data_IF_853654352225
#
_entry.id   IF_853654352225
#
_cell.length_a   1.000
_cell.length_b   1.000
_cell.length_c   1.000
_cell.angle_alpha   90.00
_cell.angle_beta   90.00
_cell.angle_gamma   90.00
#
_symmetry.space_group_name_H-M   'P 1'
#
loop_
_entity.id
_entity.type
_entity.pdbx_description
1 polymer ?
#
# COMPACT_ATOMS: atom_id res chain seq x y z
N UNK A 1 -12.70 -6.55 -17.85
CA UNK A 1 -13.35 -5.78 -16.96
C UNK A 1 -12.95 -4.26 -16.80
N UNK A 2 -13.28 -3.52 -16.43
CA UNK A 2 -12.57 -1.96 -16.03
C UNK A 2 -11.60 -2.27 -14.93
N UNK A 3 -10.62 -1.83 -15.33
CA UNK A 3 -9.59 -1.35 -13.78
C UNK A 3 -10.29 -0.43 -12.98
N UNK A 4 -10.29 -0.56 -11.47
CA UNK A 4 -10.93 0.59 -10.23
C UNK A 4 -9.30 1.53 -9.88
N UNK A 5 -9.26 3.06 -9.95
CA UNK A 5 -8.00 3.08 -9.33
C UNK A 5 -8.39 3.49 -8.18
N UNK A 6 -7.29 3.39 -6.63
CA UNK A 6 -7.19 3.90 -5.89
C UNK A 6 -7.78 5.56 -5.79
N UNK A 7 -7.90 5.60 -4.64
CA UNK A 7 -8.17 7.29 -4.37
C UNK A 7 -7.34 7.82 -3.74
N UNK A 8 -5.85 7.02 -3.68
CA UNK A 8 -4.57 7.37 -2.99
C UNK A 8 -3.47 7.32 -3.93
N UNK A 9 -2.96 8.64 -4.18
CA UNK A 9 -1.41 8.36 -4.51
C UNK A 9 -0.37 7.32 -3.52
N UNK A 10 -0.23 6.53 -3.75
CA UNK A 10 1.03 5.64 -3.30
C UNK A 10 2.10 5.08 -3.64
N UNK A 11 3.03 4.99 -3.29
CA UNK A 11 4.49 4.18 -3.68
C UNK A 11 3.77 2.80 -3.96
N UNK A 12 4.49 2.34 -5.03
CA UNK A 12 4.25 0.90 -5.02
C UNK A 12 2.83 0.26 -5.96
N UNK A 13 2.18 1.57 -6.17
CA UNK A 13 0.73 0.84 -6.53
C UNK A 13 0.79 -0.15 -8.12
N UNK A 14 -0.01 -1.12 -7.35
CA UNK A 14 -0.20 -2.31 -8.67
C UNK A 14 -0.92 -2.31 -9.45
N UNK A 15 -1.61 -1.16 -9.97
CA UNK A 15 -2.83 -0.72 -11.19
C UNK A 15 -2.45 -1.31 -12.35
N UNK A 16 -1.15 -1.23 -12.55
CA UNK A 16 -0.12 -1.75 -13.77
C UNK A 16 0.15 -3.60 -13.76
N UNK A 17 -0.21 -3.67 -12.72
CA UNK A 17 0.45 -5.27 -12.44
C UNK A 17 -1.07 -6.34 -11.88
N UNK A 18 -1.80 -5.74 -12.02
CA UNK A 18 -3.24 -5.91 -11.28
C UNK A 18 -3.71 -7.45 -12.36
N UNK A 19 -3.14 -7.41 -13.54
CA UNK A 19 -3.87 -8.71 -14.38
C UNK A 19 -2.99 -9.84 -14.34
N UNK A 20 -1.89 -9.69 -13.67
CA UNK A 20 -0.75 -10.61 -13.52
C UNK A 20 -0.68 -10.91 -12.08
N UNK A 21 -0.77 -10.21 -11.39
CA UNK A 21 -1.33 -10.65 -9.81
C UNK A 21 -2.71 -11.45 -10.05
N UNK A 22 -3.64 -11.11 -10.44
CA UNK A 22 -5.45 -11.91 -10.98
C UNK A 22 -4.75 -13.23 -11.54
N UNK A 23 -4.17 -13.84 -12.02
CA UNK A 23 -3.76 -14.85 -12.56
C UNK A 23 -3.16 -15.71 -12.04
N UNK A 24 -2.59 -15.17 -10.94
CA UNK A 24 -1.58 -16.48 -9.64
C UNK A 24 -2.40 -16.01 -8.29
N UNK A 25 -3.47 -15.22 -8.53
CA UNK A 25 -4.26 -15.40 -6.76
C UNK A 25 -5.37 -15.93 -6.77
N UNK A 26 -5.72 -17.23 -6.53
CA UNK A 26 -6.98 -18.18 -6.77
C UNK A 26 -8.05 -17.03 -5.99
N UNK A 27 -8.90 -18.01 -6.10
CA UNK A 27 -10.70 -17.85 -5.71
C UNK A 27 -10.10 -18.57 -4.14
N UNK A 28 -10.71 -17.83 -3.24
CA UNK A 28 -11.14 -18.04 -1.97
C UNK A 28 -11.97 -17.48 -1.07
N UNK A 29 -12.55 -17.20 -0.15
CA UNK A 29 -13.64 -16.38 0.65
C UNK A 29 -13.41 -15.36 1.23
N UNK A 30 -12.00 -15.30 1.76
CA UNK A 30 -11.49 -13.77 2.20
C UNK A 30 -10.08 -13.63 1.88
N UNK A 31 -9.81 -12.67 1.32
CA UNK A 31 -8.52 -12.48 1.24
C UNK A 31 -7.68 -11.23 1.74
N UNK A 32 -6.74 -11.30 2.85
CA UNK A 32 -5.65 -11.28 3.50
C UNK A 32 -4.60 -10.43 2.75
N UNK A 33 -4.53 -9.23 2.68
CA UNK A 33 -3.72 -7.84 2.57
C UNK A 33 -2.46 -7.46 3.87
N UNK A 34 -1.51 -7.64 4.63
CA UNK A 34 -1.02 -7.12 5.19
C UNK A 34 -0.26 -6.36 5.15
N UNK A 35 -0.14 -5.70 3.84
CA UNK A 35 0.88 -4.45 3.02
C UNK A 35 -1.16 -3.58 2.01
N UNK A 36 -1.65 -3.34 2.98
CA UNK A 36 -2.62 -2.98 2.00
C UNK A 36 -2.53 -2.21 0.97
N UNK A 37 -1.43 -0.63 1.63
CA UNK A 37 -0.97 0.63 1.05
C UNK A 37 -2.59 0.76 0.45
N UNK A 38 -2.55 1.36 -1.11
CA UNK A 38 -3.67 2.00 -2.02
C UNK A 38 -4.93 1.04 -2.12
N UNK A 39 -4.73 -0.48 -1.60
CA UNK A 39 -5.59 -1.33 -1.92
C UNK A 39 -6.46 -1.24 -3.57
N UNK A 40 -4.82 -1.17 -3.98
CA UNK A 40 -5.13 -2.01 -5.77
C UNK A 40 -5.82 -2.69 -5.85
N UNK A 41 -5.05 -4.16 -5.25
CA UNK A 41 -5.76 -5.38 -5.38
C UNK A 41 -6.83 -5.57 -5.22
N UNK A 42 -7.22 -4.79 -3.75
CA UNK A 42 -8.59 -5.39 -3.05
C UNK A 42 -9.77 -4.50 -3.46
N UNK A 43 -9.50 -3.63 -4.41
CA UNK A 43 -10.32 -2.77 -5.26
C UNK A 43 -10.70 -3.37 -6.77
N UNK A 44 -9.61 -4.32 -7.21
CA UNK A 44 -9.75 -4.99 -8.16
C UNK A 44 -10.36 -6.62 -8.02
N UNK A 45 -10.49 -6.93 -7.07
CA UNK A 45 -10.88 -8.34 -6.79
C UNK A 45 -12.18 -8.85 -6.25
N UNK A 46 -12.72 -9.96 -6.41
CA UNK A 46 -13.89 -10.00 -5.41
C UNK A 46 -13.88 -11.43 -4.71
N UNK A 47 -13.32 -10.90 -3.46
CA UNK A 47 -13.54 -12.25 -2.36
C UNK A 47 -15.17 -11.51 -1.26
N UNK A 48 -15.99 -12.62 -0.64
CA UNK A 48 -16.89 -12.39 0.25
C UNK A 48 -16.34 -11.54 1.12
N UNK A 49 -15.18 -11.59 1.31
CA UNK A 49 -14.56 -10.56 2.95
C UNK A 49 -13.11 -10.40 2.62
N UNK A 50 -12.60 -8.97 3.31
CA UNK A 50 -11.32 -8.83 3.49
C UNK A 50 -11.09 -8.47 4.88
N UNK A 51 -9.25 -8.57 5.21
CA UNK A 51 -9.02 -8.50 5.81
C UNK A 51 -7.54 -7.63 5.62
N UNK A 52 -7.60 -6.21 5.85
CA UNK A 52 -6.90 -5.00 5.18
C UNK A 52 -5.98 -4.58 6.29
N UNK A 53 -4.95 -4.88 6.50
CA UNK A 53 -3.88 -4.19 7.26
C UNK A 53 -2.85 -3.05 6.70
N UNK A 54 -2.58 -2.23 7.53
CA UNK A 54 -1.03 -1.55 7.31
C UNK A 54 -0.55 -0.85 8.51
N UNK A 55 0.77 -1.10 8.64
CA UNK A 55 1.74 -0.52 9.89
C UNK A 55 1.22 1.17 10.24
N UNK A 56 0.26 1.85 8.94
CA UNK A 56 0.43 3.04 9.13
C UNK A 56 -1.07 3.70 9.47
N UNK A 57 -1.21 4.35 10.62
CA UNK A 57 -2.17 3.81 11.18
C UNK A 57 -3.25 5.19 10.87
N UNK A 58 -2.77 6.63 10.28
CA UNK A 58 -3.49 7.26 9.48
C UNK A 58 -3.93 7.02 8.10
N UNK A 59 -3.44 5.88 7.60
CA UNK A 59 -3.91 5.40 6.27
C UNK A 59 -5.54 4.48 7.10
N UNK A 60 -5.17 3.98 7.72
CA UNK A 60 -6.29 2.71 8.43
C UNK A 60 -7.38 3.57 8.89
N UNK A 61 -7.07 4.59 9.46
CA UNK A 61 -7.94 5.96 9.91
C UNK A 61 -8.54 6.41 9.31
N UNK A 62 -8.01 6.88 8.05
CA UNK A 62 -8.87 7.04 6.72
C UNK A 62 -10.03 6.46 6.17
N UNK A 63 -9.34 5.20 5.96
CA UNK A 63 -10.36 4.00 5.94
C UNK A 63 -11.25 3.73 6.13
N UNK A 64 -11.47 3.66 7.62
CA UNK A 64 -12.65 3.46 8.15
C UNK A 64 -13.33 4.40 8.99
N UNK A 65 -12.55 5.84 8.55
CA UNK A 65 -13.71 7.17 8.19
C UNK A 65 -14.21 7.02 6.93
N UNK A 66 -13.58 6.61 5.65
CA UNK A 66 -14.54 6.23 4.41
C UNK A 66 -15.28 5.37 4.20
N UNK A 67 -15.28 4.07 4.89
CA UNK A 67 -15.94 2.94 4.53
C UNK A 67 -17.23 3.71 5.72
N UNK A 68 -17.16 4.03 6.69
CA UNK A 68 -19.04 4.72 7.99
C UNK A 68 -18.83 6.01 7.71
N UNK A 69 -18.83 6.70 6.92
CA UNK A 69 -19.27 8.12 6.89
C UNK A 69 -18.46 9.09 5.10
N UNK A 70 -18.93 7.92 4.54
CA UNK A 70 -18.38 8.57 3.00
C UNK A 70 -18.71 9.97 2.45
N UNK A 71 -20.31 9.62 2.68
CA UNK A 71 -21.17 10.89 2.52
C UNK A 71 -21.12 12.19 3.29
N UNK A 72 -20.58 12.38 4.11
CA UNK A 72 -19.58 13.48 5.14
C UNK A 72 -18.40 13.95 4.78
N UNK A 73 -17.67 12.61 4.42
CA UNK A 73 -16.29 13.05 4.46
C UNK A 73 -15.64 13.23 2.58
N UNK A 74 -16.63 12.70 2.07
CA UNK A 74 -16.63 13.71 0.43
C UNK A 74 -17.20 14.93 0.00
N UNK A 75 -18.09 15.92 0.65
CA UNK A 75 -18.06 17.28 0.71
C UNK A 75 -17.32 17.71 1.87
N UNK A 76 -16.71 17.26 2.75
CA UNK A 76 -15.55 18.24 3.32
C UNK A 76 -14.12 17.89 3.23
N UNK A 77 -14.14 16.80 2.44
CA UNK A 77 -12.79 16.93 1.96
C UNK A 77 -12.76 17.68 0.10
N UNK A 78 -13.88 17.96 -0.34
CA UNK A 78 -13.76 18.43 -1.20
C UNK A 78 -13.73 20.06 -0.97
N UNK A 79 -13.97 20.11 0.10
CA UNK A 79 -13.36 22.09 0.29
C UNK A 79 -12.06 22.14 0.14
N UNK A 80 -11.16 21.54 0.19
CA UNK A 80 -9.63 21.46 0.53
C UNK A 80 -9.23 21.40 -0.91
N UNK A 81 -9.80 21.25 -2.02
CA UNK A 81 -9.45 20.97 -3.53
C UNK A 81 -10.18 21.92 -4.18
N UNK A 82 -9.91 22.80 -4.25
CA UNK A 82 -9.89 24.94 -4.61
C UNK A 82 -8.72 25.52 -4.94
N UNK A 83 -8.74 25.74 -6.04
CA UNK A 83 -7.83 26.91 -6.29
C UNK A 83 -7.09 27.61 -4.89
N UNK A 84 -7.58 27.71 -4.08
CA UNK A 84 -7.03 28.36 -2.81
C UNK A 84 -6.30 27.53 -2.29
N UNK A 85 -7.05 26.33 -2.42
CA UNK A 85 -6.08 24.98 -1.33
C UNK A 85 -4.95 24.34 -2.39
N UNK A 86 -5.01 25.20 -3.50
CA UNK A 86 -3.46 24.55 -4.22
C UNK A 86 -2.10 25.75 -3.96
N UNK A 87 -2.05 26.45 -2.75
CA UNK A 87 -1.15 27.41 -2.24
C UNK A 87 -0.47 26.54 -1.91
N UNK A 88 1.12 27.02 -1.57
CA UNK A 88 2.30 26.77 -0.99
C UNK A 88 2.06 26.65 0.52
N UNK A 89 1.26 28.17 1.06
CA UNK A 89 1.48 28.75 2.60
C UNK A 89 -0.15 28.23 3.03
N UNK A 90 -0.93 27.72 2.64
CA UNK A 90 -2.08 26.87 2.55
C UNK A 90 -1.92 25.51 3.10
N UNK A 91 -1.14 25.23 2.39
CA UNK A 91 -0.45 23.29 2.43
C UNK A 91 0.10 23.51 3.18
N UNK A 92 1.31 24.45 3.98
CA UNK A 92 2.10 23.94 4.85
C UNK A 92 1.25 24.49 6.07
N UNK A 93 0.19 25.09 6.34
CA UNK A 93 -0.24 25.30 7.66
C UNK A 93 -1.53 23.97 7.52
N UNK A 94 -2.14 23.71 6.35
CA UNK A 94 -2.87 22.17 6.85
C UNK A 94 -1.35 20.79 6.94
N UNK A 95 -0.41 20.94 6.41
CA UNK A 95 0.58 20.32 7.30
C UNK A 95 0.65 20.10 8.49
N UNK A 96 0.96 21.46 9.08
CA UNK A 96 1.26 21.52 10.23
C UNK A 96 -0.36 21.51 11.67
N UNK A 97 -1.37 21.71 10.79
CA UNK A 97 -2.46 21.28 11.32
C UNK A 97 -2.72 19.74 11.67
N UNK A 98 -2.68 18.70 10.42
CA UNK A 98 -2.25 17.51 10.26
C UNK A 98 -1.57 17.20 11.67
N UNK A 99 -0.20 17.39 11.98
CA UNK A 99 0.84 16.96 12.72
C UNK A 99 0.31 17.51 14.14
N UNK A 100 -0.57 18.63 14.26
CA UNK A 100 -0.40 18.43 15.70
C UNK A 100 -2.20 18.27 15.79
N UNK A 101 -3.19 17.73 14.74
CA UNK A 101 -4.52 17.88 15.48
C UNK A 101 -4.00 16.34 15.89
N UNK A 102 -5.57 16.21 16.47
CA UNK A 102 -5.73 14.87 17.49
C UNK A 102 -7.45 14.16 16.99
N UNK A 103 -7.78 14.83 16.32
CA UNK A 103 -9.51 14.44 15.87
C UNK A 103 -9.04 13.87 14.68
N UNK A 104 -9.11 12.40 14.93
CA UNK A 104 -9.14 11.41 14.02
C UNK A 104 -10.20 11.61 12.24
N UNK A 105 -11.26 12.70 12.32
CA UNK A 105 -11.89 12.54 11.20
C UNK A 105 -11.39 13.76 10.44
N UNK A 106 -10.57 14.99 11.21
CA UNK A 106 -10.05 16.33 10.73
C UNK A 106 -8.65 16.04 9.96
N UNK A 107 -7.99 14.70 10.51
CA UNK A 107 -6.64 13.98 10.67
C UNK A 107 -6.90 13.68 8.52
N UNK A 108 -8.20 12.76 8.54
CA UNK A 108 -8.19 11.84 7.71
C UNK A 108 -8.60 12.99 6.29
N UNK A 109 -8.96 13.72 6.20
CA UNK A 109 -10.05 14.90 5.74
C UNK A 109 -8.47 15.66 5.56
N UNK A 110 -7.81 16.23 5.79
CA UNK A 110 -6.36 17.02 5.84
C UNK A 110 -5.15 15.55 5.00
N UNK A 111 -5.08 14.25 5.27
CA UNK A 111 -4.22 13.35 5.19
C UNK A 111 -4.74 13.08 3.41
N UNK A 112 -5.94 13.47 2.72
CA UNK A 112 -6.06 13.27 1.72
C UNK A 112 -5.59 14.56 0.72
N UNK A 113 -6.02 15.03 1.55
CA UNK A 113 -5.41 16.89 1.15
C UNK A 113 -4.05 16.70 0.67
N UNK A 114 -3.14 16.72 1.66
CA UNK A 114 -1.76 16.36 1.89
C UNK A 114 -1.24 15.55 1.19
N UNK A 115 -2.13 14.20 0.83
CA UNK A 115 -1.54 13.06 -0.21
C UNK A 115 -1.61 13.25 -1.87
N UNK A 116 -2.62 14.30 -1.80
CA UNK A 116 -2.93 14.88 -3.32
C UNK A 116 -2.06 16.20 -3.97
N UNK A 117 -1.59 16.61 -2.90
CA UNK A 117 -1.01 17.92 -2.92
C UNK A 117 0.73 18.18 -2.84
N UNK A 118 1.24 17.13 -2.07
CA UNK A 118 2.30 16.62 -1.67
C UNK A 118 3.16 16.30 -3.02
N UNK A 119 4.30 16.47 -2.77
CA UNK A 119 5.80 16.14 -3.83
C UNK A 119 5.23 14.30 -4.04
N UNK A 120 4.79 14.17 -5.60
CA UNK A 120 5.33 12.61 -5.76
C UNK A 120 3.67 11.99 -4.87
N UNK A 121 2.85 12.27 -4.15
CA UNK A 121 2.13 11.77 -3.43
C UNK A 121 2.54 10.83 -2.52
N UNK A 122 4.14 11.03 -1.94
CA UNK A 122 5.00 10.74 -0.80
C UNK A 122 3.89 10.56 0.54
N UNK A 123 4.01 9.16 1.09
CA UNK A 123 4.01 9.40 2.48
C UNK A 123 5.28 9.69 3.76
N UNK A 124 5.59 9.72 4.17
CA UNK A 124 7.03 9.89 4.48
C UNK A 124 6.72 11.04 5.97
N UNK A 125 7.27 10.18 7.24
CA UNK A 125 7.00 10.56 8.61
C UNK A 125 8.43 10.93 8.61
N UNK A 126 8.94 11.93 9.72
CA UNK A 126 10.29 12.13 10.37
C UNK A 126 9.90 11.12 12.38
N UNK A 127 11.44 11.23 12.47
CA UNK A 127 11.45 10.24 13.80
C UNK A 127 10.38 10.95 14.79
N UNK A 128 9.91 11.66 15.18
CA UNK A 128 8.66 11.96 16.10
C UNK A 128 7.25 12.12 15.21
N UNK A 129 7.22 11.26 14.16
CA UNK A 129 5.74 10.76 13.23
C UNK A 129 5.38 12.03 12.90
N UNK A 130 5.53 13.04 12.65
CA UNK A 130 5.26 14.15 11.93
C UNK A 130 5.38 14.54 10.14
N UNK A 131 4.62 14.24 9.69
CA UNK A 131 4.51 14.27 8.09
C UNK A 131 5.25 15.30 7.39
N UNK A 132 6.61 15.00 6.54
CA UNK A 132 7.63 16.04 6.79
C UNK A 132 7.67 16.48 4.80
N UNK A 133 6.73 15.88 4.02
CA UNK A 133 6.63 16.12 2.51
C UNK A 133 6.52 17.01 2.36
N UNK A 134 6.86 17.84 1.45
CA UNK A 134 7.10 19.29 1.02
C UNK A 134 6.18 19.55 -0.60
N UNK A 135 5.18 20.14 -0.33
CA UNK A 135 4.62 20.92 -1.60
C UNK A 135 4.94 20.37 -2.91
N UNK A 136 3.86 20.02 -3.94
CA UNK A 136 4.12 19.42 -5.01
C UNK A 136 4.04 20.10 -6.45
N UNK A 137 3.32 21.35 -6.31
CA UNK A 137 3.26 22.13 -7.42
C UNK A 137 2.91 21.45 -8.28
N UNK A 138 1.59 20.66 -8.51
CA UNK A 138 0.67 20.53 -9.35
C UNK A 138 -0.32 21.73 -10.08
N UNK A 139 -0.12 21.73 -10.98
CA UNK A 139 -1.22 22.85 -11.76
C UNK A 139 -2.68 22.39 -11.62
N UNK A 140 -3.38 21.41 -10.95
CA UNK A 140 -4.37 21.17 -10.12
C UNK A 140 -4.99 20.11 -9.90
N UNK A 141 -4.51 19.36 -8.58
CA UNK A 141 -4.80 18.47 -7.92
C UNK A 141 -6.19 17.77 -8.44
N UNK A 142 -6.08 16.56 -8.77
CA UNK A 142 -7.03 15.72 -8.58
C UNK A 142 -8.33 15.31 -7.81
N UNK A 143 -9.39 15.61 -7.72
CA UNK A 143 -10.45 15.22 -6.02
C UNK A 143 -10.61 13.90 -6.82
N UNK A 144 -10.71 12.92 -6.19
CA UNK A 144 -10.81 11.54 -6.13
C UNK A 144 -12.70 10.99 -5.67
N UNK A 145 -13.27 11.99 -6.44
CA UNK A 145 -14.80 11.06 -5.66
C UNK A 145 -15.29 10.22 -6.62
N UNK A 146 -15.15 9.85 -7.57
CA UNK A 146 -15.71 8.30 -8.10
C UNK A 146 -15.33 7.38 -7.32
N UNK A 147 -13.64 7.55 -6.98
CA UNK A 147 -13.04 6.28 -6.11
C UNK A 147 -13.12 6.54 -4.73
N UNK A 148 -13.70 7.54 -4.12
CA UNK A 148 -14.00 7.30 -2.62
C UNK A 148 -15.05 6.69 -2.81
N UNK A 149 -16.54 6.87 -3.36
CA UNK A 149 -17.62 6.15 -3.43
C UNK A 149 -17.52 4.56 -3.89
N UNK A 150 -16.69 4.35 -4.65
CA UNK A 150 -15.84 3.04 -5.24
C UNK A 150 -15.38 2.58 -3.84
N UNK A 151 -14.77 2.64 -3.76
CA UNK A 151 -13.94 2.43 -2.20
C UNK A 151 -14.91 1.87 -1.40
N UNK A 152 -15.72 3.10 -0.67
CA UNK A 152 -16.50 2.64 0.53
C UNK A 152 -17.85 1.93 0.37
N UNK A 153 -17.81 1.76 -1.07
CA UNK A 153 -18.89 0.51 -1.46
C UNK A 153 -18.45 -0.82 -1.11
N UNK A 154 -16.81 -1.28 -1.75
CA UNK A 154 -15.87 -1.92 -1.69
C UNK A 154 -15.54 -2.49 -0.08
N UNK A 155 -15.49 -1.34 0.58
CA UNK A 155 -15.02 -1.35 2.08
C UNK A 155 -16.13 -2.18 3.17
N UNK A 156 -17.34 -2.01 3.03
CA UNK A 156 -18.18 -2.75 3.46
C UNK A 156 -18.54 -4.51 3.20
N UNK A 157 -17.10 -4.93 2.86
CA UNK A 157 -16.66 -6.56 2.87
C UNK A 157 -15.40 -5.94 3.29
N UNK A 158 -14.79 -5.03 3.90
CA UNK A 158 -13.47 -5.03 4.50
C UNK A 158 -13.54 -4.85 5.84
N UNK A 159 -12.47 -5.12 6.72
CA UNK A 159 -11.82 -5.22 7.85
C UNK A 159 -10.58 -4.68 7.78
N UNK A 160 -10.46 -2.68 8.49
CA UNK A 160 -9.19 -2.03 8.38
C UNK A 160 -8.52 -2.24 9.70
N UNK A 161 -7.54 -2.88 9.37
CA UNK A 161 -6.61 -3.30 11.18
C UNK A 161 -5.13 -2.44 11.00
N UNK A 162 -5.05 -1.53 11.82
CA UNK A 162 -3.58 -1.12 12.35
C UNK A 162 -2.53 -2.32 12.58
N UNK A 163 -1.73 -2.88 12.55
CA UNK A 163 -0.99 -4.09 12.34
C UNK A 163 0.04 -4.60 11.74
N UNK A 164 0.86 -4.93 12.49
CA UNK A 164 2.15 -5.11 11.48
C UNK A 164 1.82 -6.66 10.69
N UNK A 165 2.13 -6.80 9.67
CA UNK A 165 2.13 -8.26 8.93
C UNK A 165 2.20 -8.96 9.51
N UNK A 166 2.93 -10.01 10.00
CA UNK A 166 3.29 -10.96 11.21
C UNK A 166 2.05 -11.17 11.73
N UNK A 167 1.37 -10.18 12.78
CA UNK A 167 0.11 -10.35 13.55
C UNK A 167 -0.99 -10.59 12.54
N UNK A 168 -1.19 -9.77 11.24
CA UNK A 168 -2.18 -9.80 10.48
C UNK A 168 -2.12 -11.48 9.48
N UNK A 169 -0.55 -12.09 9.21
CA UNK A 169 -0.94 -13.35 8.69
C UNK A 169 -0.94 -14.40 9.57
N UNK A 170 -1.32 -13.99 10.70
CA UNK A 170 -1.44 -15.11 11.90
C UNK A 170 -3.13 -15.49 11.83
N UNK A 171 -3.94 -14.18 11.61
CA UNK A 171 -4.88 -14.30 11.25
C UNK A 171 -5.37 -15.27 10.29
N UNK A 172 -5.04 -15.65 9.32
CA UNK A 172 -5.39 -16.63 8.44
C UNK A 172 -5.56 -17.70 8.38
N UNK A 173 -7.12 -18.49 8.00
CA UNK A 173 -7.54 -19.76 8.01
C UNK A 173 -7.81 -19.95 7.10
N UNK A 174 -8.13 -21.22 7.27
CA UNK A 174 -8.46 -22.45 5.80
C UNK A 174 -9.86 -21.41 5.42
N UNK A 175 -9.74 -21.70 3.55
CA UNK A 175 -10.44 -20.11 3.18
C UNK A 175 -9.80 -19.45 2.67
N UNK A 176 -8.97 -18.26 3.66
CA UNK A 176 -8.05 -17.62 3.01
C UNK A 176 -6.97 -17.62 2.15
N UNK A 177 -6.84 -16.61 1.03
CA UNK A 177 -5.95 -16.37 0.32
C UNK A 177 -5.04 -14.98 0.28
N UNK A 178 -3.58 -15.04 0.75
CA UNK A 178 -2.98 -13.79 1.17
C UNK A 178 -2.15 -12.94 0.16
N UNK A 179 -2.68 -11.49 0.03
CA UNK A 179 -1.33 -11.17 -0.97
C UNK A 179 -0.27 -9.98 -0.15
N UNK A 180 0.53 -10.44 -0.09
CA UNK A 180 1.82 -9.66 0.09
C UNK A 180 2.78 -8.76 -0.78
N UNK A 181 2.34 -7.47 0.15
CA UNK A 181 3.34 -6.33 -0.90
C UNK A 181 3.85 -5.17 -0.37
N UNK A 182 4.79 -6.06 0.21
CA UNK A 182 5.89 -5.38 1.40
C UNK A 182 6.93 -4.49 0.75
N UNK A 183 6.99 -3.22 1.28
CA UNK A 183 8.09 -2.29 1.22
C UNK A 183 9.72 -2.94 0.55
N UNK A 184 9.54 -2.80 -1.12
CA UNK A 184 10.83 -3.49 -1.97
C UNK A 184 12.38 -3.54 -1.18
N UNK A 185 12.59 -4.50 -1.57
CA UNK A 185 13.99 -4.60 -1.15
C UNK A 185 15.27 -3.39 -1.81
N UNK A 186 16.12 -3.24 -1.06
CA UNK A 186 17.41 -2.67 -1.34
C UNK A 186 17.61 -2.54 -3.09
N UNK A 187 17.67 -2.08 -4.13
CA UNK A 187 18.78 -2.38 -5.41
C UNK A 187 20.10 -3.03 -5.05
N UNK A 188 20.89 -2.66 -4.32
CA UNK A 188 21.79 -2.83 -3.62
C UNK A 188 22.32 -2.99 -2.67
N UNK A 189 23.07 -3.80 -1.85
CA UNK A 189 23.86 -4.02 -0.40
C UNK A 189 24.49 -2.39 -0.10
N UNK A 190 25.13 -1.99 -0.33
CA UNK A 190 25.30 -0.25 -0.61
C UNK A 190 24.53 0.72 -0.57
N UNK A 191 23.39 0.52 -1.18
CA UNK A 191 21.95 1.40 -0.94
C UNK A 191 21.58 1.36 0.29
N UNK A 192 21.99 0.36 1.35
CA UNK A 192 21.59 0.30 2.53
C UNK A 192 22.09 1.06 3.37
N UNK A 193 23.22 1.79 3.14
CA UNK A 193 24.25 2.46 4.54
C UNK A 193 23.40 4.14 4.38
N UNK A 194 22.85 4.49 4.18
CA UNK A 194 22.11 5.70 3.93
C UNK A 194 20.85 6.04 4.29
N UNK A 195 19.93 4.73 4.82
CA UNK A 195 19.11 4.43 5.28
C UNK A 195 19.06 4.37 7.02
N UNK A 196 18.93 6.13 7.23
CA UNK A 196 18.99 6.65 9.07
C UNK A 196 17.44 5.73 9.28
N UNK A 197 17.59 4.30 10.18
CA UNK A 197 17.03 3.19 11.01
C UNK A 197 15.78 4.11 12.15
N UNK A 198 14.68 4.07 11.60
CA UNK A 198 13.53 3.60 12.48
C UNK A 198 12.45 3.20 11.46
N UNK A 199 11.70 2.25 11.43
CA UNK A 199 10.48 1.72 10.84
C UNK A 199 10.49 1.45 10.07
N UNK A 200 11.62 1.30 9.14
CA UNK A 200 12.53 0.41 8.19
C UNK A 200 12.00 -0.96 7.49
N UNK A 201 10.94 -1.47 6.89
CA UNK A 201 10.70 -3.03 6.40
C UNK A 201 12.85 -3.40 6.58
N UNK A 202 13.17 -4.45 7.50
CA UNK A 202 14.36 -4.81 7.26
C UNK A 202 14.52 -6.11 5.90
N UNK A 203 15.45 -6.54 6.13
CA UNK A 203 16.29 -7.69 5.14
C UNK A 203 15.73 -8.81 6.18
N UNK A 204 15.92 -8.73 7.71
CA UNK A 204 15.27 -9.42 8.21
C UNK A 204 13.62 -9.83 7.93
N UNK A 205 13.10 -8.79 8.10
CA UNK A 205 11.59 -8.93 7.73
C UNK A 205 11.16 -9.13 6.81
N UNK A 206 11.86 -9.20 5.93
CA UNK A 206 11.67 -9.98 4.55
C UNK A 206 11.92 -11.17 3.92
N UNK A 207 13.15 -11.53 5.12
CA UNK A 207 13.11 -13.18 5.33
C UNK A 207 11.77 -13.39 5.93
N UNK A 208 11.71 -13.00 7.03
CA UNK A 208 10.33 -13.68 8.00
C UNK A 208 9.17 -13.73 7.11
N UNK A 209 9.20 -12.53 6.27
CA UNK A 209 7.22 -12.87 5.49
C UNK A 209 7.83 -13.84 4.49
N UNK A 210 8.68 -14.56 4.04
CA UNK A 210 9.15 -15.66 3.26
C UNK A 210 8.80 -16.39 4.38
N UNK A 211 9.46 -16.77 5.30
CA UNK A 211 9.19 -18.10 6.59
C UNK A 211 8.27 -18.56 6.71
N UNK A 212 7.11 -17.20 7.05
CA UNK A 212 6.16 -17.46 7.85
C UNK A 212 5.20 -17.79 5.82
N UNK A 213 4.92 -17.28 4.70
CA UNK A 213 4.45 -17.92 3.68
C UNK A 213 4.61 -19.36 3.26
N UNK A 214 6.23 -19.67 3.72
CA UNK A 214 6.24 -21.48 3.76
C UNK A 214 5.45 -22.00 4.82
N UNK A 215 5.53 -21.31 5.97
CA UNK A 215 4.50 -22.14 7.29
C UNK A 215 2.83 -22.04 6.80
N UNK A 216 2.36 -21.18 6.27
CA UNK A 216 0.83 -21.06 5.81
C UNK A 216 0.71 -21.82 5.08
N UNK A 217 1.54 -21.65 3.62
CA UNK A 217 1.20 -22.88 2.50
C UNK A 217 1.55 -24.61 3.19
N UNK A 218 2.52 -24.82 3.29
CA UNK A 218 2.46 -25.88 3.85
C UNK A 218 1.75 -26.56 5.37
N UNK A 219 1.66 -25.73 5.92
CA UNK A 219 1.02 -25.91 7.48
C UNK A 219 -0.45 -25.99 7.46
N UNK A 220 -0.85 -25.18 7.14
CA UNK A 220 -2.25 -24.29 6.99
C UNK A 220 -3.16 -24.50 5.26
N UNK A 221 -2.08 -25.26 4.57
CA UNK A 221 -2.70 -24.76 3.09
C UNK A 221 -3.36 -23.54 2.48
N UNK A 222 -2.40 -22.66 2.91
CA UNK A 222 -2.93 -21.31 3.26
C UNK A 222 -2.10 -20.83 1.67
N UNK A 223 -2.97 -20.32 0.76
CA UNK A 223 -2.12 -19.86 -0.79
C UNK A 223 -1.87 -18.60 -0.46
N UNK A 224 -0.29 -17.95 -0.49
CA UNK A 224 -0.09 -17.18 0.03
C UNK A 224 1.12 -16.52 -1.50
N UNK A 225 0.55 -15.39 -1.94
CA UNK A 225 1.37 -14.25 -3.22
C UNK A 225 2.11 -13.22 -2.99
N UNK A 226 3.09 -13.25 -2.84
CA UNK A 226 4.11 -12.13 -2.61
C UNK A 226 4.41 -11.53 -4.07
N UNK A 227 4.75 -10.26 -3.56
CA UNK A 227 5.43 -9.30 -5.06
C UNK A 227 6.36 -8.37 -4.25
N UNK A 228 7.76 -8.35 -5.20
CA UNK A 228 8.81 -8.51 -4.88
C UNK A 228 9.63 -7.13 -6.13
N UNK A 229 10.63 -6.77 -6.17
CA UNK A 229 11.75 -6.80 -7.21
C UNK A 229 12.13 -7.84 -7.31
N UNK A 230 12.92 -8.67 -8.67
CA UNK A 230 13.19 -9.27 -9.09
C UNK A 230 14.99 -9.58 -8.76
N UNK A 231 15.65 -9.74 -8.02
CA UNK A 231 17.27 -9.60 -7.08
C UNK A 231 17.60 -11.31 -7.21
N UNK A 232 18.69 -11.42 -7.08
CA UNK A 232 19.23 -12.10 -6.36
C UNK A 232 18.68 -12.64 -4.86
N UNK A 233 18.47 -11.46 -3.80
CA UNK A 233 18.28 -12.00 -2.80
C UNK A 233 16.67 -12.14 -2.67
N UNK A 234 16.00 -11.36 -3.64
CA UNK A 234 14.43 -11.82 -3.43
C UNK A 234 14.38 -13.29 -3.63
N UNK A 235 14.91 -13.69 -4.81
CA UNK A 235 15.42 -15.29 -5.70
C UNK A 235 15.46 -15.89 -3.90
N UNK A 236 16.43 -15.98 -3.31
CA UNK A 236 17.05 -16.44 -2.43
C UNK A 236 16.19 -16.33 -1.38
N UNK A 237 15.09 -15.69 -0.38
CA UNK A 237 13.96 -15.74 -0.03
C UNK A 237 13.25 -16.26 -0.47
N UNK A 238 12.88 -16.30 -1.45
CA UNK A 238 11.64 -17.16 -2.05
C UNK A 238 11.78 -18.30 -2.97
N UNK A 239 12.63 -18.77 -2.57
CA UNK A 239 13.46 -20.19 -3.32
C UNK A 239 12.33 -21.03 -2.71
N UNK A 240 11.71 -20.98 -1.09
CA UNK A 240 10.65 -22.10 -1.06
C UNK A 240 8.80 -22.11 -1.87
N UNK A 241 9.36 -21.06 -2.47
CA UNK A 241 7.85 -20.90 -3.22
C UNK A 241 7.44 -22.08 -4.06
N UNK A 242 6.16 -22.31 -4.42
CA UNK A 242 6.04 -23.42 -5.52
C UNK A 242 6.19 -22.83 -6.94
N UNK A 243 6.28 -21.65 -7.17
CA UNK A 243 6.28 -21.01 -7.99
C UNK A 243 7.17 -19.61 -7.99
N UNK A 244 7.84 -19.28 -8.93
CA UNK A 244 8.47 -17.97 -9.39
C UNK A 244 8.27 -17.26 -10.51
N UNK A 245 7.20 -16.26 -10.77
CA UNK A 245 6.98 -15.55 -11.84
C UNK A 245 7.58 -14.28 -12.02
N UNK A 246 8.69 -13.89 -13.15
CA UNK A 246 9.50 -13.06 -13.09
C UNK A 246 7.53 -12.36 -14.48
N UNK A 247 7.99 -10.79 -14.04
CA UNK A 247 7.27 -9.68 -14.69
C UNK A 247 8.10 -8.56 -15.22
N UNK A 248 8.05 -7.88 -16.66
CA UNK A 248 8.95 -7.48 -17.73
C UNK A 248 7.78 -5.85 -16.80
N UNK A 249 8.38 -5.44 -16.12
CA UNK A 249 8.08 -3.56 -15.92
C UNK A 249 8.89 -2.64 -16.61
N UNK A 250 8.28 -1.70 -17.12
CA UNK A 250 9.59 -0.41 -17.28
C UNK A 250 9.04 0.34 -15.90
N UNK A 251 10.13 -0.12 -14.31
CA UNK A 251 10.16 1.06 -13.51
C UNK A 251 11.03 1.71 -13.70
N UNK A 252 11.16 2.68 -13.98
CA UNK A 252 12.22 4.26 -13.46
C UNK A 252 12.05 4.28 -11.93
N UNK A 253 13.06 3.87 -11.74
CA UNK A 253 13.25 4.15 -10.03
C UNK A 253 14.62 4.80 -10.03
N UNK A 254 14.48 5.87 -9.81
CA UNK A 254 15.24 6.96 -9.85
C UNK A 254 15.47 8.15 -9.76
N UNK A 255 15.96 9.07 -8.75
CA UNK A 255 15.83 10.74 -8.60
C UNK A 255 16.66 11.06 -9.42
N UNK A 256 17.93 10.55 -10.36
CA UNK A 256 18.99 10.51 -11.25
C UNK A 256 18.92 10.36 -12.71
N UNK A 257 18.79 11.82 -13.61
CA UNK A 257 18.34 10.93 -14.87
C UNK A 257 19.49 10.38 -15.91
N UNK A 258 20.72 10.10 -14.94
CA UNK A 258 21.79 8.76 -15.76
C UNK A 258 21.76 7.54 -15.21
N UNK A 259 20.84 7.21 -14.15
CA UNK A 259 21.02 6.10 -13.22
C UNK A 259 19.70 5.09 -13.14
N UNK A 260 18.95 5.20 -14.21
CA UNK A 260 17.24 4.42 -14.19
C UNK A 260 17.71 2.73 -14.36
N UNK A 261 17.55 2.12 -13.54
CA UNK A 261 17.55 0.74 -12.94
C UNK A 261 16.61 0.03 -13.66
N UNK A 262 16.15 -1.06 -14.71
CA UNK A 262 15.47 -1.17 -15.15
C UNK A 262 15.62 -2.52 -14.24
N UNK A 263 14.52 -2.83 -13.28
CA UNK A 263 14.22 -3.82 -12.39
C UNK A 263 12.87 -4.29 -12.93
N UNK A 264 12.64 -6.05 -12.91
CA UNK A 264 11.89 -6.56 -13.19
C UNK A 264 11.25 -6.67 -11.97
N UNK A 265 9.50 -7.08 -12.31
CA UNK A 265 9.08 -7.73 -10.63
C UNK A 265 9.15 -9.30 -10.75
N UNK A 266 8.99 -9.73 -9.08
CA UNK A 266 8.94 -10.88 -9.26
C UNK A 266 7.54 -11.29 -7.87
N UNK A 267 7.17 -12.19 -8.98
CA UNK A 267 5.72 -12.82 -7.87
C UNK A 267 6.00 -14.08 -7.21
N UNK A 268 6.14 -14.60 -6.10
CA UNK A 268 6.36 -15.91 -5.67
C UNK A 268 4.78 -16.42 -5.18
N UNK A 269 4.56 -17.38 -5.43
CA UNK A 269 3.31 -17.91 -5.38
C UNK A 269 4.01 -19.53 -4.24
N UNK A 270 2.80 -19.72 -3.24
CA UNK A 270 3.35 -20.65 -1.98
C UNK A 270 2.35 -21.28 -2.12
N UNK A 271 1.97 -22.20 -2.36
CA UNK A 271 0.50 -22.85 -2.55
C UNK A 271 0.99 -24.49 -1.35
N UNK A 272 0.09 -25.06 -0.66
CA UNK A 272 0.24 -26.29 -0.14
C UNK A 272 0.73 -27.62 -0.89
N UNK A 273 1.55 -28.92 -0.73
CA UNK A 273 0.43 -30.03 -1.75
C UNK A 273 -0.24 -30.36 -1.91
#
# INVERSE_FOLDING_TARGET
MKKNRAFLKWAGGKYLLLDDIRRNLPEGDCLIEPFVGAGSVFLNTQYSRYILADINSDLINLYNIVKERADEFVPDARMLFTPQGNDSEVYYACRQEFNQCNDAYRRAVLFLYLNRHCYNGLCRYNLSGELNVPFGRYRKPYFPEDELYWFAERAQHATFVCESYDVTLGKALQGTVVYCDPPYAPLSATANFTAYHTNSFTMREQQHLAELATMLAQENSITVLISNHDTPLTREWYQAATKLHEIKVRRSISSIGGSRLKVNELLALYTGQ
#
